data_IF_719845782512
#
_entry.id   IF_719845782512
#
_cell.length_a   1.000
_cell.length_b   1.000
_cell.length_c   1.000
_cell.angle_alpha   90.00
_cell.angle_beta   90.00
_cell.angle_gamma   90.00
#
_symmetry.space_group_name_H-M   'P 1'
#
loop_
_entity.id
_entity.type
_entity.pdbx_description
1 polymer ?
#
# COMPACT_ATOMS: atom_id res chain seq x y z
N UNK A 1 11.80 11.28 -2.24
CA UNK A 1 12.68 10.10 -1.68
C UNK A 1 11.73 8.36 -0.92
N UNK A 2 11.44 8.84 0.27
CA UNK A 2 10.21 8.79 0.90
C UNK A 2 9.13 7.24 -0.06
N UNK A 3 8.72 8.10 -0.99
CA UNK A 3 8.20 7.44 -1.85
C UNK A 3 8.28 6.09 -2.52
N UNK A 4 9.72 6.51 -3.05
CA UNK A 4 10.14 5.64 -3.90
C UNK A 4 10.79 4.22 -3.14
N UNK A 5 11.62 4.70 -1.84
CA UNK A 5 11.82 4.08 -1.08
C UNK A 5 10.92 3.11 -0.29
N UNK A 6 9.33 3.48 -0.39
CA UNK A 6 7.97 2.86 -0.10
C UNK A 6 7.78 1.91 -0.79
N UNK A 7 7.73 2.14 -1.94
CA UNK A 7 7.27 1.57 -3.01
C UNK A 7 8.47 0.34 -3.46
N UNK A 8 9.61 0.44 -3.39
CA UNK A 8 10.99 -0.39 -3.44
C UNK A 8 10.85 -1.06 -2.57
N UNK A 9 10.97 -0.67 -0.86
CA UNK A 9 10.50 -1.56 0.25
C UNK A 9 9.84 -2.42 0.11
N UNK A 10 8.47 -2.04 -0.45
CA UNK A 10 7.16 -2.81 -0.64
C UNK A 10 7.06 -3.98 -1.27
N UNK A 11 7.94 -3.74 -2.38
CA UNK A 11 8.26 -4.78 -3.55
C UNK A 11 9.21 -5.69 -2.84
N UNK A 12 10.63 -5.44 -2.60
CA UNK A 12 11.38 -6.00 -1.79
C UNK A 12 11.07 -7.13 -0.32
N UNK A 13 10.37 -6.40 0.26
CA UNK A 13 9.41 -6.93 1.27
C UNK A 13 8.55 -7.81 0.09
N UNK A 14 8.04 -7.90 -0.42
CA UNK A 14 7.03 -9.05 -1.39
C UNK A 14 8.16 -9.98 -2.15
N UNK A 15 9.64 -9.80 -2.55
CA UNK A 15 10.27 -10.45 -3.15
C UNK A 15 11.02 -11.18 -1.94
N UNK A 16 10.91 -10.89 -0.83
CA UNK A 16 11.80 -11.19 0.54
C UNK A 16 10.92 -12.09 1.20
N UNK A 17 9.93 -11.79 0.87
CA UNK A 17 8.56 -12.86 1.86
C UNK A 17 8.19 -14.00 1.43
N UNK A 18 8.36 -14.40 -0.30
CA UNK A 18 8.39 -15.91 -0.32
C UNK A 18 8.91 -16.43 -0.41
N UNK A 19 10.79 -16.25 -0.39
CA UNK A 19 11.61 -17.16 -0.11
C UNK A 19 11.62 -17.73 1.40
N UNK A 20 11.15 -16.60 2.26
CA UNK A 20 10.85 -16.57 4.00
C UNK A 20 9.75 -17.51 4.11
N UNK A 21 8.43 -17.33 3.33
CA UNK A 21 7.64 -17.97 3.59
C UNK A 21 8.07 -19.97 3.00
N UNK A 22 8.43 -20.05 2.26
CA UNK A 22 9.30 -21.26 1.57
C UNK A 22 10.30 -21.61 3.06
N UNK A 23 11.02 -20.97 3.99
CA UNK A 23 12.17 -21.22 4.72
C UNK A 23 10.94 -21.31 6.20
N UNK A 24 10.14 -20.86 6.53
CA UNK A 24 9.27 -20.96 7.15
C UNK A 24 8.06 -22.11 7.21
N UNK A 25 7.85 -22.67 6.39
CA UNK A 25 6.95 -23.32 5.81
C UNK A 25 7.68 -25.08 6.42
N UNK A 26 9.07 -24.77 5.70
CA UNK A 26 10.25 -25.96 6.30
C UNK A 26 10.52 -26.25 7.37
N UNK A 27 10.43 -25.37 8.38
CA UNK A 27 11.62 -25.05 9.56
C UNK A 27 10.19 -25.53 10.85
N UNK A 28 9.31 -24.90 10.43
CA UNK A 28 8.02 -24.87 11.77
C UNK A 28 6.95 -25.91 11.12
N UNK A 29 7.40 -27.22 10.75
CA UNK A 29 6.55 -28.02 10.22
C UNK A 29 5.67 -28.64 11.51
N UNK A 30 4.75 -29.31 11.07
CA UNK A 30 3.96 -29.41 12.73
C UNK A 30 4.09 -29.90 13.96
N UNK A 31 4.87 -31.03 12.87
CA UNK A 31 5.85 -31.97 14.00
C UNK A 31 6.82 -31.55 15.28
N UNK A 32 7.42 -30.23 14.86
CA UNK A 32 8.31 -29.74 15.50
C UNK A 32 8.01 -28.31 16.52
N UNK A 33 6.92 -27.75 16.54
CA UNK A 33 6.86 -26.31 16.73
C UNK A 33 5.03 -26.23 17.28
N UNK A 34 5.52 -25.49 18.66
CA UNK A 34 4.15 -25.52 19.13
C UNK A 34 3.09 -24.20 18.20
N UNK A 35 1.65 -25.21 18.53
CA UNK A 35 1.02 -23.68 17.98
C UNK A 35 1.33 -22.02 17.93
N UNK A 36 1.34 -21.57 19.03
CA UNK A 36 1.64 -20.35 19.58
C UNK A 36 3.19 -19.81 18.42
N UNK A 37 3.76 -20.96 18.50
CA UNK A 37 5.18 -20.36 17.70
C UNK A 37 4.72 -20.44 16.40
N UNK A 38 4.22 -21.15 15.74
CA UNK A 38 3.71 -20.85 14.57
C UNK A 38 2.81 -19.33 14.47
N UNK A 39 1.87 -19.07 15.19
CA UNK A 39 1.31 -17.66 14.61
C UNK A 39 2.13 -16.44 15.21
N UNK A 40 3.07 -16.53 16.22
CA UNK A 40 3.21 -15.29 16.76
C UNK A 40 4.75 -15.33 15.54
N UNK A 41 5.85 -16.40 15.09
CA UNK A 41 6.75 -15.75 14.05
C UNK A 41 6.40 -15.33 12.84
N UNK A 42 5.11 -15.28 12.26
CA UNK A 42 5.20 -14.49 11.10
C UNK A 42 4.42 -13.24 11.36
N UNK A 43 3.46 -13.02 11.85
CA UNK A 43 3.03 -11.77 13.00
C UNK A 43 4.78 -10.89 13.31
N UNK A 44 5.62 -11.39 13.98
CA UNK A 44 6.47 -10.75 14.42
C UNK A 44 7.46 -10.22 13.32
N UNK A 45 7.42 -11.22 11.71
CA UNK A 45 8.60 -10.77 10.90
C UNK A 45 7.33 -9.72 10.16
N UNK A 46 6.28 -10.07 9.76
CA UNK A 46 5.61 -8.97 8.90
C UNK A 46 5.50 -7.29 9.93
N UNK A 47 5.47 -7.47 11.17
CA UNK A 47 5.80 -6.24 12.08
C UNK A 47 6.96 -5.36 11.84
N UNK A 48 7.99 -6.39 11.83
CA UNK A 48 9.20 -6.04 11.10
C UNK A 48 9.38 -5.06 10.22
N UNK A 49 9.07 -5.73 8.98
CA UNK A 49 9.27 -4.99 7.16
C UNK A 49 8.25 -4.66 7.70
N UNK A 50 7.23 -4.63 7.75
CA UNK A 50 6.56 -2.86 7.92
C UNK A 50 6.95 -1.74 8.14
N UNK A 51 7.39 -2.20 9.58
CA UNK A 51 8.22 -1.19 10.34
C UNK A 51 9.59 -0.39 9.38
N UNK A 52 10.01 -1.12 8.83
CA UNK A 52 11.09 -1.08 7.88
C UNK A 52 10.38 -0.28 6.19
N UNK A 53 9.31 -0.64 5.96
CA UNK A 53 8.48 0.02 4.72
C UNK A 53 8.23 1.34 5.24
N UNK A 54 7.37 1.74 5.76
CA UNK A 54 6.03 2.25 6.35
C UNK A 54 6.42 4.07 6.77
N UNK A 55 8.00 4.05 7.60
CA UNK A 55 8.17 4.99 8.57
C UNK A 55 7.58 5.05 10.19
N UNK A 56 7.97 5.89 11.34
CA UNK A 56 6.95 5.80 12.02
C UNK A 56 5.30 6.00 12.48
N UNK A 57 5.07 7.28 11.74
CA UNK A 57 3.60 7.66 12.23
C UNK A 57 2.78 7.20 11.57
N UNK A 58 2.97 7.11 9.99
CA UNK A 58 1.71 7.17 9.18
C UNK A 58 1.62 5.57 9.07
N UNK A 59 2.53 4.69 9.64
CA UNK A 59 2.42 3.08 9.58
C UNK A 59 1.30 2.55 11.13
N UNK A 60 1.59 3.10 12.23
CA UNK A 60 1.57 2.68 13.39
C UNK A 60 0.15 3.30 13.04
N UNK A 61 -0.62 4.02 12.72
CA UNK A 61 -1.97 4.41 12.63
C UNK A 61 -2.40 3.27 11.69
N UNK A 62 -2.35 3.09 10.18
CA UNK A 62 -2.97 2.13 9.48
C UNK A 62 -2.40 0.90 9.66
N UNK A 63 -1.60 0.26 10.52
CA UNK A 63 -1.27 -0.99 10.98
C UNK A 63 -2.45 -1.53 11.88
N UNK A 64 -2.13 0.24 12.84
CA UNK A 64 -3.12 -0.50 14.44
C UNK A 64 -4.79 -0.97 13.97
N UNK A 65 -5.30 0.01 12.73
CA UNK A 65 -6.28 -0.46 12.61
C UNK A 65 -6.63 -1.67 11.46
N UNK A 66 -5.86 -2.09 10.43
CA UNK A 66 -5.73 -3.34 9.97
C UNK A 66 -5.54 -4.24 11.14
N UNK A 67 -4.76 -4.15 12.23
CA UNK A 67 -4.54 -5.21 12.93
C UNK A 67 -5.72 -5.63 13.72
N UNK A 68 -6.46 -4.23 14.04
CA UNK A 68 -7.57 -4.22 15.11
C UNK A 68 -9.14 -5.23 14.31
N UNK A 69 -8.88 -4.62 12.97
CA UNK A 69 -10.14 -5.46 12.17
C UNK A 69 -9.71 -6.73 11.75
N UNK A 70 -8.55 -7.14 12.13
CA UNK A 70 -8.03 -8.41 11.92
C UNK A 70 -8.33 -9.36 12.47
N UNK A 71 -8.06 -8.55 14.23
CA UNK A 71 -8.65 -9.40 14.89
C UNK A 71 -10.11 -9.69 15.83
N UNK A 72 -10.88 -8.59 15.32
CA UNK A 72 -11.94 -8.67 15.63
C UNK A 72 -12.69 -9.65 14.71
N UNK A 73 -12.39 -9.95 13.46
CA UNK A 73 -12.34 -10.93 12.44
C UNK A 73 -12.40 -12.20 12.85
N UNK A 74 -11.15 -12.68 13.42
CA UNK A 74 -11.02 -13.43 14.06
C UNK A 74 -11.39 -14.01 15.11
N UNK A 75 -12.31 -12.95 16.01
CA UNK A 75 -12.52 -13.28 17.20
C UNK A 75 -14.38 -13.87 16.88
N UNK A 76 -15.06 -13.18 15.72
CA UNK A 76 -16.41 -12.78 15.62
C UNK A 76 -16.92 -13.64 14.37
N UNK A 77 -16.22 -14.21 13.73
CA UNK A 77 -16.04 -14.25 12.06
C UNK A 77 -15.57 -15.98 12.15
N UNK A 78 -16.53 -17.12 12.58
CA UNK A 78 -15.96 -18.29 12.31
C UNK A 78 -16.08 -19.53 11.26
N UNK A 79 -17.17 -18.47 10.32
CA UNK A 79 -17.64 -19.15 8.96
C UNK A 79 -17.00 -18.65 7.68
N UNK A 80 -16.07 -19.19 6.57
CA UNK A 80 -16.27 -18.25 5.71
C UNK A 80 -16.70 -17.20 4.74
N UNK A 81 -16.04 -16.18 5.17
CA UNK A 81 -16.69 -14.91 4.70
C UNK A 81 -15.93 -14.09 3.73
N UNK A 82 -16.54 -13.22 2.77
CA UNK A 82 -16.18 -12.81 1.41
C UNK A 82 -14.57 -11.40 2.22
N UNK A 83 -13.71 -11.99 1.73
CA UNK A 83 -12.46 -11.12 2.00
C UNK A 83 -12.31 -9.72 2.16
N UNK A 84 -13.32 -8.89 2.92
CA UNK A 84 -13.23 -7.42 2.53
C UNK A 84 -11.54 -6.62 2.69
N UNK A 85 -10.94 -7.17 3.40
CA UNK A 85 -9.58 -6.62 3.62
C UNK A 85 -8.70 -6.97 2.50
N UNK A 86 -8.92 -7.13 1.19
CA UNK A 86 -8.06 -7.23 0.39
C UNK A 86 -8.51 -5.70 -0.55
N UNK A 87 -10.02 -5.14 -0.48
CA UNK A 87 -9.95 -3.77 -1.21
C UNK A 87 -9.73 -2.90 -0.08
N UNK A 88 -9.77 -3.01 1.28
CA UNK A 88 -9.36 -2.31 2.14
C UNK A 88 -7.69 -1.84 2.30
N UNK A 89 -6.92 -2.90 1.86
CA UNK A 89 -5.53 -2.80 1.67
C UNK A 89 -5.44 -1.91 0.80
N UNK A 90 -5.78 -2.15 -0.71
CA UNK A 90 -5.78 -1.61 -1.76
C UNK A 90 -6.55 0.12 -1.74
N UNK A 91 -7.55 0.79 -1.39
CA UNK A 91 -7.59 1.54 -1.35
C UNK A 91 -6.67 2.41 0.27
N UNK A 92 -5.93 1.42 1.36
CA UNK A 92 -5.40 2.54 2.21
C UNK A 92 -3.60 2.72 1.33
N UNK A 93 -3.76 1.74 0.36
CA UNK A 93 -2.00 1.75 -0.42
C UNK A 93 -2.57 3.14 -1.66
N UNK A 94 -3.48 3.58 -1.83
CA UNK A 94 -3.78 4.17 -2.75
C UNK A 94 -3.82 5.48 -1.88
N UNK A 95 -4.70 6.04 -0.80
CA UNK A 95 -4.72 7.16 0.23
C UNK A 95 -3.01 7.58 0.43
N UNK A 96 -2.41 6.62 0.95
CA UNK A 96 -1.34 7.28 1.45
C UNK A 96 -0.44 7.85 0.13
N UNK A 97 -0.28 6.93 -0.87
CA UNK A 97 0.51 7.63 -2.29
C UNK A 97 0.29 9.02 -2.64
N UNK A 98 -1.65 9.07 -1.91
CA UNK A 98 -1.74 10.35 -2.58
C UNK A 98 -1.57 11.53 -1.97
N UNK A 99 -1.82 11.18 -0.53
CA UNK A 99 -1.48 11.79 0.69
C UNK A 99 0.33 12.45 0.83
N UNK A 100 1.37 11.31 0.63
CA UNK A 100 2.67 11.95 0.31
C UNK A 100 2.74 12.79 -1.24
N UNK A 101 2.16 12.72 -1.98
CA UNK A 101 2.33 13.30 -3.32
C UNK A 101 1.48 14.79 -2.98
N UNK A 102 0.77 15.00 -2.37
CA UNK A 102 0.12 16.25 -1.92
C UNK A 102 1.25 16.94 -0.58
N UNK A 103 1.69 15.84 0.18
CA UNK A 103 2.91 16.78 1.36
C UNK A 103 4.51 16.94 0.33
N UNK A 104 4.46 16.20 -0.83
CA UNK A 104 5.58 16.67 -1.31
C UNK A 104 5.22 17.92 -2.33
N UNK A 105 4.03 18.22 -2.88
CA UNK A 105 3.80 19.31 -3.72
C UNK A 105 3.18 20.08 -2.71
N UNK A 106 3.10 20.62 -1.20
CA UNK A 106 2.86 21.39 -0.45
C UNK A 106 4.03 22.09 0.37
N UNK A 107 4.67 20.87 0.73
CA UNK A 107 5.91 21.72 1.34
C UNK A 107 7.30 21.31 1.59
N UNK A 108 7.87 20.19 0.44
CA UNK A 108 8.81 20.24 -0.27
C UNK A 108 9.34 21.39 -1.44
N UNK A 109 10.48 21.71 -1.06
CA UNK A 109 10.97 23.01 -2.43
C UNK A 109 10.81 21.83 -4.04
N UNK A 110 11.07 22.33 -4.77
CA UNK A 110 11.07 21.43 -6.27
C UNK A 110 12.67 20.61 -5.59
N UNK A 111 13.82 21.80 -5.79
CA UNK A 111 15.35 21.44 -5.65
C UNK A 111 15.57 19.83 -4.93
N UNK A 112 15.01 19.28 -4.17
CA UNK A 112 15.12 18.56 -2.62
C UNK A 112 14.20 17.58 -3.34
N UNK A 113 13.70 17.63 -4.56
CA UNK A 113 12.09 16.14 -4.83
C UNK A 113 13.33 15.16 -6.38
N UNK A 114 13.11 13.76 -6.32
CA UNK A 114 13.47 13.56 -7.05
C UNK A 114 12.55 13.44 -8.11
N UNK A 115 13.01 12.99 -9.58
CA UNK A 115 12.41 13.27 -10.69
C UNK A 115 11.42 12.59 -10.94
N UNK A 116 11.04 11.40 -10.83
CA UNK A 116 9.61 11.16 -10.18
C UNK A 116 8.64 11.55 -9.03
N UNK A 117 8.73 12.27 -7.95
CA UNK A 117 8.60 13.11 -6.88
C UNK A 117 8.08 14.47 -7.34
N UNK A 118 8.63 15.24 -8.73
CA UNK A 118 8.40 16.24 -9.23
C UNK A 118 7.33 16.04 -9.99
N UNK A 119 7.06 14.75 -10.66
CA UNK A 119 6.02 14.55 -11.55
C UNK A 119 4.78 14.07 -10.91
N UNK A 120 5.12 13.34 -10.06
CA UNK A 120 3.68 13.18 -9.00
C UNK A 120 3.40 14.26 -7.95
N UNK A 121 3.62 15.10 -7.58
CA UNK A 121 3.42 15.96 -6.91
C UNK A 121 2.67 16.91 -6.68
N UNK A 122 1.34 17.06 -5.57
CA UNK A 122 0.31 17.64 -5.79
C UNK A 122 0.22 18.93 -5.57
N UNK A 123 0.41 19.65 -5.73
CA UNK A 123 0.02 21.67 -5.44
C UNK A 123 -1.15 21.49 -4.96
N UNK A 124 -2.38 21.11 -5.31
CA UNK A 124 -3.96 21.06 -5.11
C UNK A 124 -4.02 19.89 -4.56
N UNK A 125 -5.33 19.93 -3.39
CA UNK A 125 -5.97 18.90 -2.89
C UNK A 125 -6.93 18.41 -4.04
N UNK A 126 -7.10 17.13 -4.15
CA UNK A 126 -8.29 16.88 -5.45
C UNK A 126 -9.55 17.03 -4.45
N UNK A 127 -10.58 17.41 -5.58
CA UNK A 127 -12.08 17.19 -5.66
C UNK A 127 -12.33 16.10 -4.79
N UNK A 128 -13.33 15.97 -4.26
CA UNK A 128 -14.18 15.02 -3.72
C UNK A 128 -14.83 13.77 -4.53
N UNK A 129 -15.14 14.34 -5.57
CA UNK A 129 -15.60 13.29 -6.73
C UNK A 129 -13.95 12.54 -7.56
N UNK A 130 -13.03 13.46 -7.53
CA UNK A 130 -12.02 12.93 -8.60
C UNK A 130 -11.30 12.34 -7.31
N UNK A 131 -11.39 12.02 -5.76
CA UNK A 131 -10.56 11.54 -5.18
C UNK A 131 -11.38 10.01 -4.76
N UNK A 132 -12.76 10.01 -4.82
CA UNK A 132 -13.59 9.07 -4.97
C UNK A 132 -13.65 8.25 -5.77
N UNK A 133 -13.55 9.01 -7.10
CA UNK A 133 -13.57 8.15 -8.25
C UNK A 133 -11.79 7.47 -8.55
N UNK A 134 -11.11 8.49 -7.56
CA UNK A 134 -9.88 7.62 -7.86
C UNK A 134 -9.56 6.34 -6.75
N UNK A 135 -10.08 6.29 -5.69
CA UNK A 135 -10.24 5.31 -4.83
C UNK A 135 -11.14 4.35 -4.91
N UNK A 136 -12.62 4.21 -5.76
CA UNK A 136 -13.44 3.21 -6.12
C UNK A 136 -13.15 2.92 -7.48
N UNK A 137 -12.53 3.01 -7.88
CA UNK A 137 -11.87 3.01 -9.97
C UNK A 137 -12.03 1.17 -9.70
N UNK A 138 -13.20 0.93 -10.90
CA UNK A 138 -13.57 -0.32 -10.63
C UNK A 138 -12.49 -1.28 -11.12
N UNK A 139 -11.57 -1.28 -11.95
CA UNK A 139 -10.79 -2.00 -12.09
C UNK A 139 -9.37 -2.55 -11.15
N UNK A 140 -9.10 -1.65 -10.59
CA UNK A 140 -8.07 -1.28 -9.19
C UNK A 140 -8.80 -1.18 -7.69
N UNK A 141 -10.27 -1.69 -7.74
CA UNK A 141 -10.66 -1.67 -6.38
C UNK A 141 -10.55 -3.01 -5.46
N UNK A 142 -10.77 -3.91 -6.40
CA UNK A 142 -10.28 -5.21 -5.62
C UNK A 142 -9.37 -5.80 -5.65
N UNK A 143 -8.53 -5.74 -6.90
CA UNK A 143 -7.40 -6.07 -6.60
C UNK A 143 -6.13 -5.49 -7.83
N UNK A 144 -5.38 -4.69 -7.80
CA UNK A 144 -4.65 -3.87 -8.81
C UNK A 144 -3.38 -3.37 -8.72
N UNK A 145 -2.53 -3.16 -9.55
CA UNK A 145 -0.70 -2.47 -9.11
C UNK A 145 -1.57 -1.35 -8.71
N UNK A 146 -0.63 -0.48 -7.88
CA UNK A 146 -0.79 0.53 -7.54
C UNK A 146 -0.21 1.48 -8.32
N UNK A 147 -1.26 2.55 -8.93
CA UNK A 147 -1.56 3.64 -9.61
C UNK A 147 -1.41 5.02 -9.19
N UNK A 148 -0.30 6.11 -9.42
CA UNK A 148 -0.68 7.33 -9.19
C UNK A 148 -1.78 7.76 -9.46
N UNK A 149 -2.14 8.98 -9.17
CA UNK A 149 -3.47 9.78 -8.87
C UNK A 149 -2.89 10.30 -9.69
N UNK A 150 -1.88 10.90 -10.10
CA UNK A 150 -1.61 11.92 -11.63
C UNK A 150 -2.06 11.53 -12.93
N UNK A 151 -1.36 9.59 -13.18
CA UNK A 151 -1.52 8.88 -14.50
C UNK A 151 -3.21 8.74 -14.38
N UNK A 152 -3.82 8.58 -13.26
CA UNK A 152 -5.16 8.44 -13.12
C UNK A 152 -5.84 9.77 -13.79
N UNK A 153 -5.53 10.60 -13.09
CA UNK A 153 -6.30 12.13 -13.63
C UNK A 153 -5.96 12.34 -14.92
N UNK A 154 -4.55 11.82 -15.81
CA UNK A 154 -4.35 11.71 -16.97
C UNK A 154 -4.89 10.84 -17.99
N UNK A 155 -5.09 9.57 -17.66
CA UNK A 155 -6.08 8.97 -18.41
C UNK A 155 -7.61 9.48 -18.29
N UNK A 156 -8.52 9.84 -17.37
CA UNK A 156 -9.54 10.49 -17.13
C UNK A 156 -9.88 11.41 -18.04
N UNK A 157 -8.77 12.66 -18.05
CA UNK A 157 -8.99 13.86 -18.68
C UNK A 157 -8.37 13.50 -20.45
N UNK A 158 -7.99 12.31 -20.75
CA UNK A 158 -7.61 11.94 -22.28
C UNK A 158 -6.15 12.61 -22.25
N UNK A 159 -5.49 13.15 -21.50
CA UNK A 159 -4.15 13.89 -21.38
C UNK A 159 -3.37 12.74 -21.99
N UNK A 160 -3.47 11.46 -21.55
CA UNK A 160 -2.47 10.45 -21.85
C UNK A 160 -3.03 9.68 -23.06
N UNK A 161 -4.14 10.03 -24.00
CA UNK A 161 -3.71 9.81 -25.15
C UNK A 161 -3.14 10.41 -26.09
N UNK A 162 -3.27 12.08 -25.65
CA UNK A 162 -2.65 12.53 -27.19
C UNK A 162 -1.09 12.29 -26.92
N UNK A 163 -0.09 12.21 -27.88
CA UNK A 163 1.14 12.18 -27.82
C UNK A 163 1.83 13.54 -27.78
N UNK A 164 3.09 13.04 -27.43
CA UNK A 164 3.39 14.33 -27.31
C UNK A 164 3.75 15.70 -28.57
N UNK A 165 3.21 14.76 -29.41
CA UNK A 165 3.08 15.08 -30.70
C UNK A 165 1.48 15.98 -31.38
N UNK A 166 1.04 15.91 -30.49
CA UNK A 166 -0.61 16.59 -30.90
C UNK A 166 -1.16 15.84 -32.38
N UNK A 167 -1.26 14.49 -31.72
CA UNK A 167 -2.18 13.89 -32.96
C UNK A 167 -3.08 12.37 -32.42
#
# INVERSE_FOLDING_TARGET
MYFIIFQINLVVCQLLSLPLAYLHYTILSPANVTRTTRIASPAIIGLVFCYFCFGKTVFLFSMGYLVFIHWYRWYILTTYSIDITGPMMVAVQKVTVLAFSLHDGKVKKSDELNDIQKREALRSVPSVLNFLSYVFHFQSVLVGPLCFYTDYMSWIDGTAAIGKDGK
#
